data_IF_770608903200
#
_entry.id   IF_770608903200
#
_cell.length_a   1.000
_cell.length_b   1.000
_cell.length_c   1.000
_cell.angle_alpha   90.00
_cell.angle_beta   90.00
_cell.angle_gamma   90.00
#
_symmetry.space_group_name_H-M   'P 1'
#
loop_
_entity.id
_entity.type
_entity.pdbx_description
1 polymer ?
#
# COMPACT_ATOMS: atom_id res chain seq x y z
N UNK A 1 8.48 -5.42 12.93
CA UNK A 1 9.75 -4.99 12.77
C UNK A 1 9.10 -4.11 12.39
N UNK A 2 10.11 -2.57 13.39
CA UNK A 2 10.44 -1.42 13.38
C UNK A 2 10.98 -1.14 11.92
N UNK A 3 10.67 -0.75 11.11
CA UNK A 3 11.19 -0.43 10.03
C UNK A 3 12.56 0.30 10.34
N UNK A 4 13.63 -0.39 9.68
CA UNK A 4 15.04 0.32 10.09
C UNK A 4 15.20 1.05 8.74
N UNK A 5 15.73 2.04 8.51
CA UNK A 5 16.04 3.49 7.83
C UNK A 5 16.42 3.11 6.32
N UNK A 6 15.86 3.61 5.10
CA UNK A 6 16.38 4.02 3.89
C UNK A 6 17.58 4.98 3.79
N UNK A 7 18.82 5.35 3.55
CA UNK A 7 19.49 5.98 3.25
C UNK A 7 18.55 7.36 2.72
N UNK A 8 17.33 7.48 2.90
CA UNK A 8 16.37 8.85 1.97
C UNK A 8 15.44 9.38 3.57
N UNK A 9 15.88 9.73 4.01
CA UNK A 9 14.65 10.21 5.29
C UNK A 9 13.19 10.26 5.10
N UNK A 10 13.05 11.09 4.35
CA UNK A 10 12.14 11.65 3.61
C UNK A 10 11.05 10.01 3.02
N UNK A 11 11.72 8.91 2.35
CA UNK A 11 10.99 7.89 2.16
C UNK A 11 10.84 6.89 3.26
N UNK A 12 11.90 6.67 4.15
CA UNK A 12 11.69 6.48 5.52
C UNK A 12 10.60 7.08 6.50
N UNK A 13 10.45 8.21 6.34
CA UNK A 13 9.15 8.86 6.90
C UNK A 13 7.38 8.35 5.94
N UNK A 14 7.67 7.96 4.84
CA UNK A 14 6.90 7.76 4.05
C UNK A 14 6.52 5.98 4.44
N UNK A 15 7.44 5.37 4.55
CA UNK A 15 7.07 3.74 5.26
C UNK A 15 6.74 3.75 6.26
N UNK A 16 7.10 4.73 7.47
CA UNK A 16 6.54 4.74 8.59
C UNK A 16 5.15 5.54 8.82
N UNK A 17 4.77 6.24 7.95
CA UNK A 17 3.72 7.08 7.57
C UNK A 17 2.15 6.12 7.87
N UNK A 18 1.96 5.53 7.15
CA UNK A 18 1.07 4.39 7.32
C UNK A 18 0.58 3.68 8.64
N UNK A 19 1.93 3.50 9.76
CA UNK A 19 1.37 3.19 10.84
C UNK A 19 1.34 4.41 11.81
N UNK A 20 1.48 5.67 11.33
CA UNK A 20 1.36 6.94 12.40
C UNK A 20 0.07 7.42 12.20
N UNK A 21 -0.18 7.43 10.67
CA UNK A 21 -1.54 7.60 10.46
C UNK A 21 -3.08 6.96 10.89
N UNK A 22 -2.80 5.65 10.49
CA UNK A 22 -3.56 4.48 11.68
C UNK A 22 -3.92 4.95 12.89
N UNK A 23 -2.67 4.95 13.45
CA UNK A 23 -2.96 6.22 14.79
C UNK A 23 -3.31 6.87 15.02
N UNK A 24 -3.27 8.06 14.24
CA UNK A 24 -3.54 9.26 13.78
C UNK A 24 -5.24 9.41 14.40
N UNK A 25 -5.41 8.78 12.98
CA UNK A 25 -6.66 8.23 12.47
C UNK A 25 -7.55 7.27 13.56
N UNK A 26 -6.99 6.65 14.29
CA UNK A 26 -7.95 5.68 14.88
C UNK A 26 -8.02 4.31 14.73
N UNK A 27 -8.21 3.28 15.14
CA UNK A 27 -8.56 2.03 14.38
C UNK A 27 -9.86 1.74 14.32
N UNK A 28 -10.88 2.14 15.07
CA UNK A 28 -11.83 1.99 14.81
C UNK A 28 -12.56 3.02 13.55
N UNK A 29 -12.03 3.63 13.06
CA UNK A 29 -11.83 3.85 11.48
C UNK A 29 -11.29 3.02 10.34
N UNK A 30 -10.28 2.45 11.13
CA UNK A 30 -9.41 1.69 10.08
C UNK A 30 -10.38 0.08 9.86
N UNK A 31 -10.71 -0.31 11.20
CA UNK A 31 -12.08 -1.65 11.24
C UNK A 31 -13.43 -1.12 10.29
N UNK A 32 -13.91 0.35 10.66
CA UNK A 32 -14.83 -0.07 9.85
C UNK A 32 -14.52 0.52 8.17
N UNK A 33 -13.77 1.23 7.46
CA UNK A 33 -13.20 1.24 6.12
C UNK A 33 -12.96 -0.13 5.90
N UNK A 34 -11.83 -0.94 6.48
CA UNK A 34 -11.14 -2.09 5.95
C UNK A 34 -13.02 -3.37 5.41
N UNK A 35 -13.93 -2.94 6.83
CA UNK A 35 -15.11 -4.23 5.97
C UNK A 35 -15.97 -3.61 4.86
N UNK A 36 -15.62 -2.92 4.65
CA UNK A 36 -16.73 -2.06 3.12
C UNK A 36 -15.14 -2.52 2.23
N UNK A 37 -14.71 -1.98 2.17
CA UNK A 37 -13.36 -2.53 1.32
C UNK A 37 -13.56 -4.33 0.75
N UNK A 38 -13.46 -4.80 2.32
CA UNK A 38 -13.42 -6.35 1.98
C UNK A 38 -14.71 -7.15 1.29
N UNK A 39 -15.47 -6.25 1.27
CA UNK A 39 -17.05 -6.15 0.92
C UNK A 39 -17.10 -6.16 -0.50
N UNK A 40 -16.42 -4.93 -0.65
CA UNK A 40 -16.22 -4.72 -1.97
C UNK A 40 -15.72 -4.82 -2.64
N UNK A 41 -14.47 -5.47 -2.96
CA UNK A 41 -13.22 -5.80 -3.13
C UNK A 41 -12.69 -7.06 -2.48
N UNK A 42 -13.12 -8.52 -2.44
CA UNK A 42 -12.86 -9.33 -1.56
C UNK A 42 -11.33 -9.71 -2.59
N UNK A 43 -11.13 -9.76 -3.77
CA UNK A 43 -9.80 -10.18 -4.45
C UNK A 43 -8.65 -8.93 -3.86
N UNK A 44 -9.17 -8.14 -4.01
CA UNK A 44 -7.91 -6.82 -3.29
C UNK A 44 -7.41 -6.37 -2.52
N UNK A 45 -8.34 -7.31 -0.96
CA UNK A 45 -8.24 -6.66 0.31
C UNK A 45 -7.47 -7.41 1.01
N UNK A 46 -6.25 -7.54 1.51
CA UNK A 46 -5.97 -7.92 2.78
C UNK A 46 -6.60 -7.78 4.46
N UNK A 47 -6.94 -9.02 4.48
CA UNK A 47 -7.81 -8.60 5.83
C UNK A 47 -6.90 -9.26 6.94
N UNK A 48 -5.84 -8.40 7.90
CA UNK A 48 -4.94 -8.38 8.88
C UNK A 48 -5.67 -8.38 10.41
N UNK A 49 -5.59 -9.68 11.00
CA UNK A 49 -6.26 -9.31 12.16
C UNK A 49 -5.41 -8.58 13.17
N UNK A 50 -4.70 -7.58 12.98
CA UNK A 50 -3.65 -6.85 13.13
C UNK A 50 -3.89 -5.74 14.60
N UNK A 51 -5.07 -5.25 13.14
CA UNK A 51 -5.81 -3.79 14.13
C UNK A 51 -6.77 -4.53 14.84
N UNK A 52 -7.55 -5.68 15.59
CA UNK A 52 -8.66 -5.99 15.85
C UNK A 52 -7.87 -6.58 16.74
N UNK A 53 -6.72 -6.95 16.83
CA UNK A 53 -5.90 -7.67 17.86
C UNK A 53 -5.39 -6.42 19.22
N UNK A 54 -4.70 -4.90 18.10
CA UNK A 54 -4.66 -4.23 18.51
C UNK A 54 -5.52 -3.44 19.15
N UNK A 55 -6.55 -3.32 18.65
CA UNK A 55 -8.27 -3.23 19.51
C UNK A 55 -8.52 -3.67 21.03
N UNK A 56 -8.36 -5.26 20.97
CA UNK A 56 -8.49 -5.68 21.59
C UNK A 56 -7.41 -5.70 22.77
N UNK A 57 -6.43 -5.40 22.74
CA UNK A 57 -4.92 -4.94 23.70
C UNK A 57 -5.08 -3.25 24.35
N UNK A 58 -6.50 -3.01 23.59
CA UNK A 58 -6.72 -1.39 24.25
C UNK A 58 -6.30 -0.75 23.60
N UNK A 59 -5.63 -0.98 22.66
CA UNK A 59 -4.85 0.06 21.74
C UNK A 59 -5.36 0.93 20.91
N UNK A 60 -5.50 2.67 21.03
CA UNK A 60 -6.37 3.54 20.09
C UNK A 60 -5.61 4.33 19.31
N UNK A 61 -4.03 4.26 19.11
CA UNK A 61 -3.19 5.04 18.63
C UNK A 61 -3.89 6.65 19.43
N UNK A 62 -3.11 8.02 18.66
CA UNK A 62 -3.08 9.19 19.68
C UNK A 62 -4.42 9.20 20.35
N UNK A 63 -5.51 8.78 20.56
CA UNK A 63 -6.37 8.94 20.93
C UNK A 63 -6.40 8.82 22.63
N UNK A 64 -5.79 7.42 22.81
CA UNK A 64 -5.27 6.95 24.21
C UNK A 64 -4.01 7.10 24.77
N UNK A 65 -3.16 7.68 23.74
CA UNK A 65 -1.77 7.55 23.56
C UNK A 65 -0.79 6.54 23.41
N UNK A 66 -1.31 5.32 23.22
CA UNK A 66 -0.94 3.91 22.94
C UNK A 66 -1.30 3.30 21.47
N UNK A 67 -0.62 3.41 20.52
CA UNK A 67 -0.72 3.01 19.18
C UNK A 67 0.56 1.78 19.14
N UNK A 68 0.72 2.18 17.54
CA UNK A 68 1.98 1.48 17.47
C UNK A 68 2.97 1.91 17.96
N UNK A 69 2.81 3.43 18.41
CA UNK A 69 3.94 3.84 19.01
C UNK A 69 3.03 4.85 20.37
N UNK A 70 4.33 4.71 21.07
CA UNK A 70 3.67 5.75 22.31
C UNK A 70 3.74 7.11 22.37
N UNK A 71 2.47 7.81 22.58
CA UNK A 71 2.47 9.52 22.36
C UNK A 71 2.10 9.90 23.95
N UNK A 72 3.15 10.75 24.51
CA UNK A 72 3.12 11.31 25.71
C UNK A 72 3.55 13.35 25.08
N UNK A 73 2.34 14.34 26.16
CA UNK A 73 2.07 14.91 25.68
C UNK A 73 3.47 15.83 25.85
N UNK A 74 3.74 16.75 24.07
CA UNK A 74 5.10 17.62 24.18
C UNK A 74 6.11 16.45 24.02
N UNK A 75 5.84 15.42 23.38
CA UNK A 75 7.09 14.31 23.04
C UNK A 75 7.31 13.89 21.81
N UNK A 76 8.28 13.47 20.69
CA UNK A 76 8.09 12.93 19.75
C UNK A 76 7.78 11.30 19.83
N UNK A 77 6.84 10.91 18.97
CA UNK A 77 6.76 9.66 19.38
C UNK A 77 7.49 8.66 19.36
N UNK A 78 7.24 7.39 20.61
CA UNK A 78 8.59 6.27 20.85
C UNK A 78 7.98 5.14 20.09
N UNK A 79 8.47 4.45 19.72
CA UNK A 79 8.03 2.61 19.46
C UNK A 79 7.81 2.14 20.66
N UNK A 80 7.07 1.07 20.65
CA UNK A 80 6.11 0.51 22.04
C UNK A 80 6.83 -1.06 22.12
N UNK A 81 7.62 -1.23 22.73
CA UNK A 81 8.16 -2.64 22.21
C UNK A 81 6.97 -3.96 22.70
N UNK A 82 5.86 -3.41 23.54
CA UNK A 82 5.13 -4.02 24.36
C UNK A 82 3.80 -4.36 23.19
N UNK A 83 3.94 -3.40 22.09
CA UNK A 83 3.27 -4.17 20.30
C UNK A 83 3.84 -5.81 19.87
N UNK A 84 4.73 -5.37 20.28
CA UNK A 84 5.70 -7.08 19.65
C UNK A 84 4.92 -8.47 19.92
N UNK A 85 4.41 -8.85 20.79
CA UNK A 85 3.92 -9.71 21.06
C UNK A 85 2.04 -10.00 20.11
N UNK A 86 1.68 -8.55 20.09
CA UNK A 86 0.53 -8.61 19.24
C UNK A 86 1.06 -8.93 17.97
N UNK A 87 1.77 -8.34 17.18
CA UNK A 87 2.46 -8.47 15.81
C UNK A 87 2.40 -10.21 15.33
N UNK A 88 3.23 -10.96 16.46
CA UNK A 88 3.68 -11.80 16.63
C UNK A 88 2.27 -12.94 16.54
N UNK A 89 1.33 -12.60 17.44
CA UNK A 89 -0.16 -13.52 17.33
C UNK A 89 -0.78 -13.35 16.05
N UNK A 90 -0.68 -11.84 15.69
CA UNK A 90 -1.17 -11.45 14.41
C UNK A 90 -0.53 -12.17 13.04
N UNK A 91 0.67 -12.74 12.98
CA UNK A 91 1.61 -13.54 12.45
C UNK A 91 1.33 -14.76 12.29
N UNK A 92 0.99 -15.28 13.51
CA UNK A 92 0.77 -16.61 13.77
C UNK A 92 -0.84 -17.12 13.18
N UNK A 93 -1.91 -16.23 13.65
CA UNK A 93 -3.05 -16.79 13.14
C UNK A 93 -3.11 -16.08 11.38
N UNK A 94 -2.20 -15.31 10.54
CA UNK A 94 -2.39 -15.08 9.49
C UNK A 94 -1.94 -16.29 8.59
N UNK A 95 -0.52 -16.93 9.06
CA UNK A 95 0.06 -18.03 8.41
C UNK A 95 0.17 -17.75 7.18
N UNK A 96 1.10 -16.99 6.79
CA UNK A 96 1.01 -16.59 4.98
C UNK A 96 2.31 -17.06 4.94
N UNK A 97 3.03 -16.72 6.26
CA UNK A 97 5.06 -16.70 5.99
C UNK A 97 5.24 -18.24 5.81
N UNK A 98 6.34 -18.25 4.45
CA UNK A 98 6.78 -19.59 4.03
C UNK A 98 7.43 -20.32 5.57
N UNK A 99 7.18 -21.74 5.68
CA UNK A 99 7.62 -22.36 7.15
C UNK A 99 7.35 -21.28 8.28
N UNK A 100 6.37 -20.52 8.26
CA UNK A 100 5.97 -19.82 9.84
C UNK A 100 6.97 -19.02 10.48
N UNK A 101 8.07 -18.47 9.78
CA UNK A 101 8.84 -17.63 10.29
C UNK A 101 9.63 -16.66 9.03
N UNK A 102 9.64 -15.45 10.29
CA UNK A 102 9.69 -14.20 9.49
C UNK A 102 10.85 -13.97 8.37
N UNK A 103 10.66 -13.67 7.45
CA UNK A 103 10.96 -13.09 6.14
C UNK A 103 11.99 -12.00 6.70
N UNK A 104 13.10 -12.01 6.24
CA UNK A 104 14.17 -11.09 5.96
C UNK A 104 14.05 -9.94 4.55
N UNK A 105 13.43 -8.97 4.73
CA UNK A 105 13.06 -7.91 3.88
C UNK A 105 13.50 -7.11 3.99
N UNK A 106 14.21 -6.42 2.46
CA UNK A 106 15.66 -5.23 2.82
C UNK A 106 14.15 -4.12 2.63
N UNK A 107 14.75 -2.98 2.96
CA UNK A 107 13.84 -1.43 3.24
C UNK A 107 13.27 -1.40 1.65
N UNK A 108 14.08 -1.45 0.40
CA UNK A 108 13.70 -1.58 -0.37
C UNK A 108 12.16 -1.89 -1.09
N UNK A 109 12.37 -3.67 -0.15
CA UNK A 109 11.53 -4.62 -0.84
C UNK A 109 10.19 -4.34 0.30
N UNK A 110 10.54 -3.40 1.42
CA UNK A 110 9.77 -3.20 2.21
C UNK A 110 8.33 -1.87 1.31
N UNK A 111 9.59 -1.37 1.01
CA UNK A 111 9.01 -0.09 0.41
C UNK A 111 8.41 -0.30 -1.01
N UNK A 112 8.72 -1.07 -1.75
CA UNK A 112 7.70 -1.95 -3.23
C UNK A 112 6.65 -2.75 -2.75
N UNK A 113 6.58 -3.23 -1.61
CA UNK A 113 5.75 -4.18 -1.14
C UNK A 113 4.42 -3.18 -0.69
N UNK A 114 4.79 -2.17 -0.29
CA UNK A 114 3.73 -1.04 -0.16
C UNK A 114 3.33 -0.21 -1.02
N UNK A 115 4.19 0.10 -2.30
CA UNK A 115 3.71 1.19 -3.27
C UNK A 115 2.99 0.14 -4.45
N UNK A 116 4.14 -0.97 -4.88
CA UNK A 116 3.59 -1.53 -5.67
C UNK A 116 1.70 -2.21 -5.80
N UNK A 117 0.74 -2.29 -4.86
CA UNK A 117 -0.25 -2.67 -4.45
C UNK A 117 -0.84 -1.03 -4.91
N UNK A 118 -0.30 -0.05 -4.60
CA UNK A 118 -0.87 1.26 -5.04
C UNK A 118 -0.81 1.55 -6.42
N UNK A 119 0.14 1.41 -7.05
CA UNK A 119 0.72 1.62 -8.73
C UNK A 119 -0.52 0.25 -9.08
N UNK A 120 -0.84 -0.72 -8.93
CA UNK A 120 -1.70 -1.31 -9.07
C UNK A 120 -2.97 -1.08 -9.46
N UNK A 121 -3.40 -0.40 -8.45
CA UNK A 121 -4.49 0.16 -8.08
C UNK A 121 -4.96 1.23 -9.33
N UNK A 122 -3.73 2.06 -9.25
CA UNK A 122 -3.63 3.22 -9.95
C UNK A 122 -4.18 2.76 -10.91
N UNK A 123 -3.60 1.92 -11.93
CA UNK A 123 -3.77 0.96 -13.09
C UNK A 123 -5.05 0.71 -13.30
N UNK A 124 -5.84 -0.27 -12.26
CA UNK A 124 -6.97 -0.50 -12.66
C UNK A 124 -7.62 0.66 -13.11
N UNK A 125 -8.01 1.73 -11.88
CA UNK A 125 -8.77 2.59 -11.94
C UNK A 125 -8.51 3.76 -13.24
N UNK A 126 -7.09 3.59 -14.19
CA UNK A 126 -6.80 3.96 -15.23
C UNK A 126 -7.50 3.27 -16.76
N UNK A 127 -7.59 1.52 -16.06
CA UNK A 127 -8.09 0.72 -16.98
C UNK A 127 -9.61 0.97 -17.11
N UNK A 128 -10.36 1.15 -15.68
CA UNK A 128 -11.74 1.41 -15.48
C UNK A 128 -12.49 2.41 -15.95
N UNK A 129 -11.42 3.33 -16.83
CA UNK A 129 -12.19 5.12 -17.04
C UNK A 129 -12.32 5.54 -16.30
N UNK A 130 -12.16 5.56 -14.69
CA UNK A 130 -12.99 6.05 -13.48
C UNK A 130 -11.43 7.54 -13.51
N UNK A 131 -10.28 7.22 -14.37
CA UNK A 131 -9.57 8.85 -14.21
C UNK A 131 -8.82 8.66 -15.60
N UNK A 132 -9.31 10.15 -16.48
CA UNK A 132 -8.79 10.13 -17.77
C UNK A 132 -7.59 10.27 -18.13
N UNK A 133 -6.63 10.54 -17.15
CA UNK A 133 -4.76 10.81 -17.19
C UNK A 133 -4.53 10.62 -15.97
N UNK A 134 -3.07 9.68 -16.23
CA UNK A 134 -2.39 9.21 -15.14
C UNK A 134 -1.63 10.54 -14.22
N UNK A 135 -1.72 11.89 -14.82
CA UNK A 135 -1.58 12.81 -14.34
C UNK A 135 -2.16 13.30 -13.64
N UNK A 136 -3.86 12.67 -13.45
CA UNK A 136 -4.26 13.31 -12.38
C UNK A 136 -4.07 12.79 -10.92
N UNK A 137 -3.76 11.49 -11.08
CA UNK A 137 -3.46 10.46 -10.46
C UNK A 137 -2.15 10.81 -9.49
N UNK A 138 -1.42 11.06 -10.13
CA UNK A 138 0.35 11.95 -9.62
C UNK A 138 -0.43 13.24 -9.07
N UNK A 139 -1.25 13.89 -9.13
CA UNK A 139 -1.06 15.46 -8.27
C UNK A 139 -1.91 15.08 -7.47
N UNK A 140 -2.96 13.88 -7.97
CA UNK A 140 -4.00 13.42 -6.50
C UNK A 140 -2.76 12.45 -5.53
N UNK A 141 -1.89 12.29 -5.48
CA UNK A 141 -1.03 11.08 -4.65
C UNK A 141 -0.41 11.98 -3.88
N UNK A 142 0.02 13.22 -4.90
CA UNK A 142 1.30 14.31 -4.30
C UNK A 142 0.24 15.06 -3.13
N UNK A 143 -1.10 15.42 -3.33
CA UNK A 143 -1.91 16.62 -2.62
C UNK A 143 -2.50 15.60 -1.36
N UNK A 144 -3.20 14.36 -1.99
CA UNK A 144 -3.89 13.17 -1.11
C UNK A 144 -3.13 12.50 0.02
N UNK A 145 -2.07 11.84 -0.89
CA UNK A 145 -1.13 10.94 -0.01
C UNK A 145 0.24 10.96 0.87
N UNK A 146 0.43 12.71 0.22
CA UNK A 146 1.73 13.28 0.76
C UNK A 146 2.42 12.47 0.00
N UNK A 147 2.62 12.31 -1.45
CA UNK A 147 4.00 11.65 -2.26
C UNK A 147 4.56 12.02 -2.18
N UNK A 148 5.57 12.21 -2.35
CA UNK A 148 6.91 13.16 -2.58
C UNK A 148 7.07 13.99 -3.55
N UNK A 149 6.74 15.20 -3.50
CA UNK A 149 6.68 15.79 -4.95
C UNK A 149 8.04 16.02 -6.18
N UNK A 150 9.08 15.67 -5.07
CA UNK A 150 10.28 16.10 -6.07
C UNK A 150 10.25 14.62 -6.62
N UNK A 151 9.80 13.13 -6.10
CA UNK A 151 9.56 12.13 -6.74
C UNK A 151 8.30 12.02 -7.97
N UNK A 152 7.60 13.58 -8.24
CA UNK A 152 6.55 13.52 -8.80
C UNK A 152 5.17 13.06 -8.61
N UNK A 153 5.06 11.89 -8.99
CA UNK A 153 3.76 11.40 -8.22
C UNK A 153 4.13 9.70 -8.17
N UNK A 154 2.99 8.87 -8.29
CA UNK A 154 3.05 7.34 -7.91
C UNK A 154 3.08 7.14 -9.64
N UNK A 155 2.42 7.23 -10.44
CA UNK A 155 2.47 6.44 -11.68
C UNK A 155 3.80 7.23 -12.47
N UNK A 156 4.20 8.21 -11.99
CA UNK A 156 5.38 8.50 -12.93
C UNK A 156 6.38 8.12 -12.00
N UNK A 157 6.42 8.04 -10.65
CA UNK A 157 7.23 6.93 -9.62
C UNK A 157 7.44 5.86 -10.18
N UNK A 158 5.96 4.80 -10.61
CA UNK A 158 6.09 3.75 -11.07
C UNK A 158 7.00 3.43 -13.06
N UNK A 159 7.32 4.57 -13.90
CA UNK A 159 7.68 4.54 -14.89
C UNK A 159 8.93 4.67 -14.78
N UNK A 160 9.61 5.31 -13.82
CA UNK A 160 11.06 5.83 -13.23
C UNK A 160 11.68 4.49 -13.32
N UNK A 161 10.99 3.66 -12.04
CA UNK A 161 11.25 2.36 -11.18
C UNK A 161 11.08 1.00 -12.34
N UNK A 162 9.96 1.14 -13.54
CA UNK A 162 10.06 0.39 -15.00
C UNK A 162 8.85 -0.54 -14.72
N UNK A 163 8.09 -0.04 -15.63
CA UNK A 163 6.56 -0.97 -15.11
C UNK A 163 6.50 -2.49 -15.21
N UNK A 164 7.62 -3.23 -15.75
CA UNK A 164 8.11 -4.58 -16.03
C UNK A 164 8.62 -4.83 -14.65
N UNK A 165 9.09 -4.29 -14.08
CA UNK A 165 9.73 -4.68 -12.39
C UNK A 165 8.47 -4.94 -11.72
N UNK A 166 8.06 -3.71 -11.64
CA UNK A 166 6.63 -3.55 -10.68
C UNK A 166 5.58 -4.75 -10.81
N UNK A 167 5.68 -4.74 -12.35
CA UNK A 167 4.83 -6.64 -12.81
C UNK A 167 5.32 -7.61 -12.25
N UNK A 168 6.47 -7.93 -12.71
CA UNK A 168 7.21 -9.12 -12.45
C UNK A 168 6.93 -9.06 -10.67
N UNK A 169 7.64 -8.30 -10.10
CA UNK A 169 7.34 -8.23 -8.27
C UNK A 169 6.11 -8.78 -8.26
N UNK A 170 5.43 -7.74 -8.74
CA UNK A 170 3.90 -8.47 -8.21
C UNK A 170 3.21 -9.71 -8.34
N UNK A 171 3.54 -10.17 -9.81
CA UNK A 171 3.61 -11.72 -9.69
C UNK A 171 4.05 -12.54 -9.00
N UNK A 172 5.18 -12.44 -8.75
CA UNK A 172 6.04 -12.92 -7.28
C UNK A 172 5.59 -13.46 -6.18
N UNK A 173 5.19 -12.08 -5.93
CA UNK A 173 4.17 -11.96 -4.51
C UNK A 173 2.82 -12.38 -5.02
N UNK A 174 2.13 -12.48 -5.86
CA UNK A 174 0.48 -13.14 -6.00
C UNK A 174 0.92 -14.51 -5.86
N UNK A 175 2.07 -15.28 -6.55
CA UNK A 175 2.45 -16.81 -6.67
C UNK A 175 2.70 -17.10 -4.91
N UNK A 176 3.63 -16.20 -4.32
CA UNK A 176 3.72 -16.52 -2.71
C UNK A 176 2.56 -16.17 -1.61
N UNK A 177 1.97 -15.25 -1.64
CA UNK A 177 1.09 -14.62 -0.97
C UNK A 177 -0.43 -14.66 -1.01
N UNK A 178 -0.11 -14.78 -2.20
CA UNK A 178 -1.88 -14.66 -2.65
C UNK A 178 -2.47 -13.92 -3.68
N UNK A 179 -3.86 -13.55 -4.03
CA UNK A 179 -4.73 -12.81 -4.98
C UNK A 179 -4.46 -11.44 -4.66
N UNK A 180 -4.15 -10.95 -3.34
CA UNK A 180 -3.93 -9.32 -3.00
C UNK A 180 -2.98 -8.87 -4.00
N UNK A 181 -1.82 -9.83 -4.80
CA UNK A 181 -0.85 -9.04 -5.17
C UNK A 181 -0.69 -9.28 -6.33
N UNK A 182 -2.26 -9.99 -7.03
CA UNK A 182 -2.59 -9.83 -8.46
C UNK A 182 -2.14 -8.71 -9.51
N UNK A 183 -1.79 -8.65 -10.69
CA UNK A 183 -1.35 -7.72 -11.35
C UNK A 183 -2.57 -7.56 -12.02
N UNK A 184 -2.98 -6.24 -12.24
CA UNK A 184 -3.69 -5.99 -13.20
C UNK A 184 -3.95 -6.08 -14.53
N UNK A 185 -4.86 -6.09 -15.85
CA UNK A 185 -5.08 -6.70 -16.67
C UNK A 185 -3.88 -5.23 -17.47
N UNK A 186 -4.29 -3.84 -17.39
CA UNK A 186 -3.73 -2.63 -17.37
C UNK A 186 -1.92 -2.83 -17.37
N UNK A 187 -2.03 -3.16 -16.16
CA UNK A 187 -0.04 -3.41 -16.05
C UNK A 187 0.63 -4.54 -16.68
N UNK A 188 0.22 -5.05 -17.00
CA UNK A 188 0.19 -6.65 -17.81
C UNK A 188 0.42 -6.33 -19.07
N UNK A 189 -0.37 -5.68 -20.04
CA UNK A 189 -0.53 -5.16 -20.90
C UNK A 189 0.43 -4.48 -21.30
N UNK A 190 0.86 -3.31 -20.34
CA UNK A 190 1.53 -1.90 -20.45
C UNK A 190 3.38 -3.06 -20.51
N UNK A 191 3.52 -3.60 -19.65
CA UNK A 191 4.46 -4.54 -19.01
C UNK A 191 5.34 -5.03 -20.17
N UNK A 192 4.31 -6.12 -20.42
CA UNK A 192 4.42 -7.13 -21.96
C UNK A 192 5.26 -6.19 -23.10
N UNK A 193 4.85 -5.41 -23.78
CA UNK A 193 4.99 -3.99 -24.35
C UNK A 193 6.10 -2.98 -24.29
N UNK A 194 6.37 -3.36 -23.30
CA UNK A 194 7.51 -2.09 -22.58
C UNK A 194 6.93 -0.86 -22.76
N UNK A 195 6.06 -0.28 -22.38
CA UNK A 195 5.44 1.12 -22.51
C UNK A 195 5.24 1.43 -21.12
N UNK A 196 5.15 2.59 -21.17
CA UNK A 196 5.24 3.56 -19.63
C UNK A 196 3.21 3.47 -19.63
N UNK A 197 3.13 3.37 -17.95
CA UNK A 197 1.73 3.26 -17.44
C UNK A 197 1.23 4.56 -17.49
N UNK A 198 1.90 5.95 -17.79
CA UNK A 198 1.80 7.46 -18.06
C UNK A 198 1.40 7.34 -19.66
N UNK A 199 1.38 6.57 -20.22
CA UNK A 199 1.01 7.05 -22.19
C UNK A 199 -0.49 6.61 -21.99
N UNK A 200 -1.01 7.37 -22.75
CA UNK A 200 -2.57 7.32 -23.16
C UNK A 200 -2.83 6.26 -23.81
N UNK A 201 -4.10 5.37 -23.34
CA UNK A 201 -4.18 3.77 -24.16
C UNK A 201 -4.66 4.77 -25.79
N UNK A 202 -3.72 4.08 -26.84
CA UNK A 202 -3.55 4.27 -28.13
C UNK A 202 -5.29 4.13 -28.58
N UNK A 203 -5.82 5.02 -28.64
CA UNK A 203 -7.35 5.35 -28.88
C UNK A 203 -7.55 4.45 -29.67
N UNK A 204 -8.30 2.99 -29.31
CA UNK A 204 -8.79 2.29 -30.18
C UNK A 204 -10.55 2.98 -29.25
N UNK A 205 -10.51 3.90 -30.67
CA UNK A 205 -11.94 4.55 -31.18
C UNK A 205 -13.06 3.52 -31.26
N UNK A 206 -13.53 2.56 -30.17
CA UNK A 206 -14.95 2.26 -29.95
C UNK A 206 -15.96 3.03 -30.35
N UNK A 207 -15.88 4.10 -31.73
CA UNK A 207 -16.98 4.43 -32.25
C UNK A 207 -18.57 3.43 -31.97
N UNK A 208 -18.94 3.67 -30.87
CA UNK A 208 -20.21 3.37 -30.67
C UNK A 208 -21.57 4.64 -30.88
N UNK A 209 -21.33 4.99 -32.28
CA UNK A 209 -22.23 5.97 -32.83
C UNK A 209 -23.53 5.32 -32.75
N UNK A 210 -24.59 5.35 -32.01
CA UNK A 210 -25.93 5.07 -31.61
C UNK A 210 -26.19 6.52 -31.41
N UNK A 211 -26.70 6.90 -32.43
CA UNK A 211 -27.86 7.76 -32.85
C UNK A 211 -28.76 7.16 -33.96
#
# INVERSE_FOLDING_TARGET
MLVPCIDDENLCFFISLPCSLQDLAGYGVALAVGKEFANAFPDRTFNSPLVDLMVKDGRNGKNNGKGYYIYEKGSKPKPDPTVLPIIEESRRLTNIMPGGKPISVTDKEILEMILFPVVNEACRVLDEGIVVRASDLDISSVLGMSFPSYRGGIVFWADRVGPNHVYTSLKRWSEMYGGFFKPSRYLEARAKKGMLLSEPASSSLKSNSKL
#
